data_IF_662994705628
#
_entry.id   IF_662994705628
#
_cell.length_a   1.000
_cell.length_b   1.000
_cell.length_c   1.000
_cell.angle_alpha   90.00
_cell.angle_beta   90.00
_cell.angle_gamma   90.00
#
_symmetry.space_group_name_H-M   'P 1'
#
loop_
_entity.id
_entity.type
_entity.pdbx_description
1 polymer ?
#
# COMPACT_ATOMS: atom_id res chain seq x y z
N UNK A 1 32.34 4.57 -14.08
CA UNK A 1 30.98 3.99 -14.23
C UNK A 1 29.94 4.73 -13.36
N UNK A 2 29.05 5.50 -14.00
CA UNK A 2 27.93 6.21 -13.33
C UNK A 2 27.03 6.97 -14.34
N UNK A 3 25.70 6.97 -14.11
CA UNK A 3 24.75 7.64 -15.03
C UNK A 3 23.23 7.51 -14.80
N UNK A 4 22.53 7.13 -15.88
CA UNK A 4 21.11 7.45 -16.11
C UNK A 4 20.05 6.53 -15.46
N UNK A 5 20.36 6.00 -14.27
CA UNK A 5 19.50 5.05 -13.50
C UNK A 5 18.12 5.60 -13.10
N UNK A 6 17.18 4.72 -12.72
CA UNK A 6 15.85 5.13 -12.18
C UNK A 6 15.48 4.24 -11.04
N UNK A 7 15.41 4.83 -9.86
CA UNK A 7 15.31 4.08 -8.64
C UNK A 7 13.85 4.04 -8.29
N UNK A 8 13.29 2.84 -8.33
CA UNK A 8 11.89 2.69 -8.06
C UNK A 8 11.68 1.98 -6.74
N UNK A 9 10.92 2.62 -5.85
CA UNK A 9 10.53 2.02 -4.59
C UNK A 9 9.39 1.09 -4.85
N UNK A 10 9.48 -0.12 -4.32
CA UNK A 10 8.37 -1.04 -4.35
C UNK A 10 8.03 -1.40 -2.92
N UNK A 11 6.74 -1.62 -2.66
CA UNK A 11 6.28 -2.08 -1.37
C UNK A 11 6.54 -3.56 -1.31
N UNK A 12 7.29 -4.02 -0.31
CA UNK A 12 7.59 -5.44 -0.23
C UNK A 12 6.37 -6.25 0.24
N UNK A 13 5.25 -5.57 0.52
CA UNK A 13 4.00 -6.24 0.97
C UNK A 13 3.42 -7.24 -0.01
N UNK A 14 2.17 -7.64 0.20
CA UNK A 14 1.52 -8.52 -0.77
C UNK A 14 1.69 -7.91 -2.15
N UNK A 15 1.28 -6.64 -2.28
CA UNK A 15 1.31 -5.92 -3.56
C UNK A 15 2.61 -6.10 -4.37
N UNK A 16 3.74 -6.31 -3.71
CA UNK A 16 5.02 -6.48 -4.42
C UNK A 16 4.83 -7.26 -5.70
N UNK A 17 4.24 -8.46 -5.58
CA UNK A 17 4.08 -9.34 -6.74
C UNK A 17 3.23 -8.70 -7.81
N UNK A 18 2.12 -8.09 -7.41
CA UNK A 18 1.20 -7.47 -8.37
C UNK A 18 1.81 -6.17 -8.91
N UNK A 19 2.44 -5.40 -8.03
CA UNK A 19 3.26 -4.25 -8.44
C UNK A 19 4.31 -4.68 -9.45
N UNK A 20 4.98 -5.79 -9.17
CA UNK A 20 6.01 -6.30 -10.06
C UNK A 20 5.40 -6.65 -11.40
N UNK A 21 4.22 -7.27 -11.34
CA UNK A 21 3.51 -7.69 -12.54
C UNK A 21 3.18 -6.53 -13.45
N UNK A 22 2.69 -5.43 -12.87
CA UNK A 22 2.36 -4.25 -13.65
C UNK A 22 3.52 -3.90 -14.53
N UNK A 23 4.70 -3.83 -13.93
CA UNK A 23 5.89 -3.50 -14.67
C UNK A 23 6.13 -4.55 -15.72
N UNK A 24 6.27 -5.80 -15.29
CA UNK A 24 6.49 -6.87 -16.26
C UNK A 24 5.56 -6.62 -17.46
N UNK A 25 4.27 -6.45 -17.16
CA UNK A 25 3.25 -6.15 -18.18
C UNK A 25 3.50 -4.81 -18.87
N UNK A 26 3.78 -3.77 -18.09
CA UNK A 26 4.12 -2.48 -18.67
C UNK A 26 5.43 -2.55 -19.41
N UNK A 27 6.06 -3.72 -19.42
CA UNK A 27 7.11 -4.03 -20.38
C UNK A 27 8.49 -3.74 -19.85
N UNK A 28 8.69 -3.95 -18.56
CA UNK A 28 10.00 -3.77 -17.96
C UNK A 28 10.59 -5.13 -17.63
N UNK A 29 11.64 -5.51 -18.36
CA UNK A 29 12.21 -6.85 -18.25
C UNK A 29 12.88 -7.03 -16.90
N UNK A 30 12.05 -7.35 -15.90
CA UNK A 30 12.51 -7.69 -14.55
C UNK A 30 13.01 -9.13 -14.55
N UNK A 31 14.03 -9.44 -13.72
CA UNK A 31 14.50 -10.83 -13.65
C UNK A 31 13.44 -11.74 -13.04
N UNK A 32 13.54 -13.04 -13.31
CA UNK A 32 12.42 -13.95 -13.11
C UNK A 32 11.88 -13.95 -11.68
N UNK A 33 12.73 -14.29 -10.71
CA UNK A 33 12.32 -14.32 -9.29
C UNK A 33 12.80 -13.10 -8.51
N UNK A 34 12.77 -11.98 -9.22
CA UNK A 34 12.59 -10.67 -8.63
C UNK A 34 11.48 -10.73 -7.57
N UNK A 35 10.36 -11.34 -7.94
CA UNK A 35 9.19 -11.39 -7.09
C UNK A 35 9.45 -12.03 -5.71
N UNK A 36 10.26 -13.09 -5.65
CA UNK A 36 10.65 -13.68 -4.35
C UNK A 36 11.97 -13.12 -3.79
N UNK A 37 12.55 -12.11 -4.45
CA UNK A 37 13.85 -11.59 -4.04
C UNK A 37 13.85 -11.26 -2.57
N UNK A 38 14.88 -11.74 -1.88
CA UNK A 38 15.08 -11.36 -0.49
C UNK A 38 15.67 -9.95 -0.43
N UNK A 39 16.48 -9.59 -1.42
CA UNK A 39 17.27 -8.36 -1.38
C UNK A 39 16.40 -7.13 -1.20
N UNK A 40 16.96 -6.07 -0.62
CA UNK A 40 16.21 -4.83 -0.39
C UNK A 40 16.29 -3.85 -1.53
N UNK A 41 17.29 -4.04 -2.38
CA UNK A 41 17.60 -3.10 -3.42
C UNK A 41 18.09 -3.92 -4.59
N UNK A 42 17.22 -4.17 -5.56
CA UNK A 42 17.59 -5.00 -6.67
C UNK A 42 17.66 -4.17 -7.95
N UNK A 43 18.60 -4.52 -8.84
CA UNK A 43 18.88 -3.74 -10.06
C UNK A 43 18.42 -4.46 -11.34
N UNK A 44 17.91 -3.70 -12.29
CA UNK A 44 17.61 -4.25 -13.60
C UNK A 44 18.36 -3.39 -14.61
N UNK A 45 19.69 -3.59 -14.70
CA UNK A 45 20.50 -2.71 -15.54
C UNK A 45 19.89 -2.60 -16.92
N UNK A 46 19.60 -3.75 -17.52
CA UNK A 46 19.10 -3.82 -18.89
C UNK A 46 17.86 -2.96 -19.16
N UNK A 47 17.06 -2.71 -18.12
CA UNK A 47 15.87 -1.87 -18.23
C UNK A 47 16.00 -0.58 -17.41
N UNK A 48 17.24 -0.17 -17.11
CA UNK A 48 17.54 1.12 -16.46
C UNK A 48 17.12 1.28 -14.98
N UNK A 49 16.49 0.26 -14.41
CA UNK A 49 15.88 0.40 -13.11
C UNK A 49 16.77 -0.12 -12.03
N UNK A 50 16.60 0.49 -10.86
CA UNK A 50 17.04 -0.05 -9.57
C UNK A 50 15.84 0.01 -8.66
N UNK A 51 15.49 -1.12 -8.08
CA UNK A 51 14.36 -1.15 -7.18
C UNK A 51 14.82 -1.15 -5.78
N UNK A 52 14.09 -0.45 -4.93
CA UNK A 52 14.24 -0.69 -3.53
C UNK A 52 12.96 -1.30 -3.06
N UNK A 53 13.13 -2.35 -2.27
CA UNK A 53 12.03 -3.12 -1.75
C UNK A 53 11.75 -2.56 -0.36
N UNK A 54 11.03 -1.46 -0.34
CA UNK A 54 10.60 -0.84 0.88
C UNK A 54 9.54 -1.70 1.54
N UNK A 55 9.50 -1.65 2.87
CA UNK A 55 8.30 -2.01 3.60
C UNK A 55 7.27 -1.01 3.08
N UNK A 56 6.04 -1.46 2.83
CA UNK A 56 5.05 -0.65 2.10
C UNK A 56 4.68 0.71 2.70
N UNK A 57 4.74 0.88 4.02
CA UNK A 57 4.49 2.21 4.56
C UNK A 57 5.59 3.19 4.16
N UNK A 58 6.78 2.67 3.87
CA UNK A 58 7.93 3.51 3.57
C UNK A 58 8.02 3.91 2.11
N UNK A 59 7.32 3.19 1.25
CA UNK A 59 7.56 3.39 -0.14
C UNK A 59 7.53 4.87 -0.39
N UNK A 60 6.47 5.54 0.04
CA UNK A 60 6.44 6.96 -0.21
C UNK A 60 7.67 7.59 0.42
N UNK A 61 7.89 7.38 1.72
CA UNK A 61 9.10 7.93 2.34
C UNK A 61 10.22 8.03 1.29
N UNK A 62 10.70 6.89 0.84
CA UNK A 62 11.85 6.89 -0.02
C UNK A 62 11.57 7.84 -1.17
N UNK A 63 10.44 7.63 -1.82
CA UNK A 63 10.07 8.47 -2.95
C UNK A 63 10.03 9.94 -2.53
N UNK A 64 9.45 10.24 -1.37
CA UNK A 64 9.37 11.64 -0.87
C UNK A 64 10.75 12.33 -0.77
N UNK A 65 11.76 11.55 -0.43
CA UNK A 65 13.12 12.05 -0.32
C UNK A 65 13.92 11.90 -1.61
N UNK A 66 13.35 11.23 -2.61
CA UNK A 66 14.00 11.06 -3.90
C UNK A 66 15.13 10.07 -3.79
N UNK A 67 15.14 9.32 -2.69
CA UNK A 67 16.02 8.19 -2.58
C UNK A 67 15.54 7.21 -3.65
N UNK A 68 14.22 7.13 -3.81
CA UNK A 68 13.64 6.53 -5.00
C UNK A 68 12.95 7.65 -5.78
N UNK A 69 13.15 7.67 -7.09
CA UNK A 69 12.55 8.69 -7.93
C UNK A 69 11.07 8.45 -8.01
N UNK A 70 10.71 7.18 -7.94
CA UNK A 70 9.40 6.73 -8.29
C UNK A 70 8.91 5.61 -7.39
N UNK A 71 7.62 5.62 -7.09
CA UNK A 71 7.08 4.62 -6.19
C UNK A 71 5.86 3.93 -6.74
N UNK A 72 5.70 2.65 -6.42
CA UNK A 72 4.39 2.01 -6.51
C UNK A 72 3.87 2.02 -5.09
N UNK A 73 3.01 2.98 -4.84
CA UNK A 73 2.68 3.37 -3.50
C UNK A 73 1.42 2.67 -3.09
N UNK A 74 1.55 1.37 -2.80
CA UNK A 74 0.48 0.57 -2.16
C UNK A 74 -0.15 1.38 -1.05
N UNK A 75 -1.32 1.96 -1.35
CA UNK A 75 -1.83 3.17 -0.69
C UNK A 75 -1.76 3.17 0.83
N UNK A 76 -1.61 1.98 1.42
CA UNK A 76 -1.13 1.82 2.80
C UNK A 76 -0.25 3.02 3.17
N UNK A 77 0.73 3.35 2.32
CA UNK A 77 1.57 4.54 2.54
C UNK A 77 0.71 5.79 2.72
N UNK A 78 -0.19 5.99 1.77
CA UNK A 78 -1.00 7.20 1.68
C UNK A 78 -2.16 7.18 2.67
N UNK A 79 -2.22 6.10 3.45
CA UNK A 79 -3.00 6.01 4.68
C UNK A 79 -2.38 6.88 5.79
N UNK A 80 -1.05 6.89 5.89
CA UNK A 80 -0.33 7.76 6.83
C UNK A 80 -1.04 9.13 7.05
N UNK A 81 -1.01 10.01 6.04
CA UNK A 81 -1.77 11.29 6.01
C UNK A 81 -1.56 11.96 4.63
N UNK A 82 -1.71 13.30 4.56
CA UNK A 82 -1.37 14.08 3.34
C UNK A 82 0.12 14.47 3.30
N UNK A 83 0.74 14.35 2.12
CA UNK A 83 2.20 14.46 1.96
C UNK A 83 2.64 14.68 0.50
N UNK A 84 3.93 14.97 0.30
CA UNK A 84 4.47 15.40 -1.00
C UNK A 84 4.96 14.28 -1.90
N UNK A 85 4.21 14.03 -2.96
CA UNK A 85 4.64 13.21 -4.08
C UNK A 85 3.52 13.42 -5.07
N UNK A 86 3.86 13.48 -6.34
CA UNK A 86 2.83 13.49 -7.33
C UNK A 86 2.23 12.09 -7.24
N UNK A 87 0.91 12.01 -7.18
CA UNK A 87 0.19 10.73 -7.29
C UNK A 87 -0.14 10.62 -8.74
N UNK A 88 0.81 10.13 -9.51
CA UNK A 88 0.66 10.13 -10.95
C UNK A 88 -0.56 9.32 -11.40
N UNK A 89 -0.70 8.11 -10.87
CA UNK A 89 -1.55 7.12 -11.51
C UNK A 89 -2.01 6.01 -10.58
N UNK A 90 -3.32 5.90 -10.37
CA UNK A 90 -3.89 4.77 -9.66
C UNK A 90 -3.63 3.50 -10.45
N UNK A 91 -3.33 2.42 -9.75
CA UNK A 91 -3.11 1.14 -10.39
C UNK A 91 -4.15 0.22 -9.84
N UNK A 92 -5.40 0.62 -9.92
CA UNK A 92 -6.44 -0.21 -9.35
C UNK A 92 -6.44 -1.57 -10.08
N UNK A 93 -5.22 -2.02 -10.40
CA UNK A 93 -4.94 -3.44 -10.57
C UNK A 93 -4.67 -4.05 -9.19
N UNK A 94 -3.90 -3.35 -8.35
CA UNK A 94 -3.32 -3.96 -7.15
C UNK A 94 -4.29 -4.01 -5.94
N UNK A 95 -5.50 -4.50 -6.20
CA UNK A 95 -6.67 -4.17 -5.38
C UNK A 95 -6.69 -4.82 -4.01
N UNK A 96 -7.67 -4.35 -3.23
CA UNK A 96 -7.97 -4.71 -1.82
C UNK A 96 -8.27 -3.39 -1.08
N UNK A 97 -8.53 -3.42 0.23
CA UNK A 97 -9.00 -2.19 0.92
C UNK A 97 -8.98 -2.19 2.45
N UNK A 98 -9.32 -1.03 3.04
CA UNK A 98 -9.29 -0.83 4.50
C UNK A 98 -10.67 -0.91 5.18
N UNK A 99 -10.75 -1.69 6.27
CA UNK A 99 -12.04 -2.03 6.90
C UNK A 99 -11.98 -2.11 8.42
N UNK A 100 -13.15 -1.91 9.04
CA UNK A 100 -13.36 -2.26 10.43
C UNK A 100 -13.84 -3.67 10.33
N UNK A 101 -13.12 -4.58 10.95
CA UNK A 101 -13.55 -5.95 10.94
C UNK A 101 -13.25 -6.53 12.29
N UNK A 102 -13.77 -7.72 12.50
CA UNK A 102 -13.74 -8.34 13.80
C UNK A 102 -14.18 -9.76 13.58
N UNK A 103 -14.47 -10.47 14.66
CA UNK A 103 -14.68 -11.88 14.54
C UNK A 103 -16.15 -12.14 14.25
N UNK A 104 -16.43 -13.18 13.44
CA UNK A 104 -17.69 -13.59 12.85
C UNK A 104 -19.00 -13.10 13.48
N UNK A 105 -19.50 -13.77 14.52
CA UNK A 105 -20.79 -13.42 15.09
C UNK A 105 -20.58 -12.90 16.50
N UNK A 106 -19.69 -11.93 16.58
CA UNK A 106 -19.49 -11.15 17.79
C UNK A 106 -19.85 -9.73 17.40
N UNK A 107 -20.70 -9.05 18.18
CA UNK A 107 -20.99 -7.63 17.90
C UNK A 107 -20.11 -6.69 18.77
N UNK A 108 -20.29 -5.38 18.59
CA UNK A 108 -19.54 -4.36 19.34
C UNK A 108 -19.70 -4.46 20.84
N UNK A 109 -18.69 -3.97 21.55
CA UNK A 109 -18.71 -3.94 23.02
C UNK A 109 -19.78 -2.95 23.49
N UNK A 110 -20.46 -3.28 24.58
CA UNK A 110 -21.43 -2.36 25.19
C UNK A 110 -20.69 -1.17 25.77
N UNK A 111 -19.70 -1.46 26.61
CA UNK A 111 -18.82 -0.46 27.16
C UNK A 111 -17.49 -0.45 26.43
N UNK A 112 -16.87 0.72 26.34
CA UNK A 112 -15.52 0.82 25.80
C UNK A 112 -15.36 0.00 24.55
N UNK A 113 -16.27 0.18 23.58
CA UNK A 113 -15.99 -0.43 22.30
C UNK A 113 -14.63 0.07 21.83
N UNK A 114 -13.85 -0.85 21.28
CA UNK A 114 -12.42 -0.67 21.16
C UNK A 114 -11.93 -1.19 19.80
N UNK A 115 -10.85 -0.58 19.30
CA UNK A 115 -10.21 -1.03 18.06
C UNK A 115 -8.72 -1.23 18.25
N UNK A 116 -8.25 -2.40 17.83
CA UNK A 116 -6.83 -2.58 17.60
C UNK A 116 -6.60 -2.21 16.15
N UNK A 117 -5.55 -1.45 15.88
CA UNK A 117 -5.13 -1.25 14.52
C UNK A 117 -3.70 -0.81 14.45
N UNK A 118 -3.10 -1.01 13.29
CA UNK A 118 -1.81 -0.42 13.05
C UNK A 118 -2.01 1.06 12.76
N UNK A 119 -3.23 1.48 12.45
CA UNK A 119 -3.45 2.81 11.91
C UNK A 119 -4.34 3.66 12.78
N UNK A 120 -3.82 4.12 13.94
CA UNK A 120 -4.63 5.02 14.76
C UNK A 120 -5.04 6.24 13.95
N UNK A 121 -4.06 6.88 13.30
CA UNK A 121 -4.31 7.92 12.29
C UNK A 121 -5.69 7.81 11.65
N UNK A 122 -5.87 6.83 10.77
CA UNK A 122 -7.12 6.70 10.04
C UNK A 122 -8.29 6.27 10.94
N UNK A 123 -8.13 5.18 11.69
CA UNK A 123 -9.24 4.67 12.48
C UNK A 123 -9.74 5.81 13.33
N UNK A 124 -8.86 6.41 14.12
CA UNK A 124 -9.23 7.55 14.95
C UNK A 124 -10.06 8.56 14.16
N UNK A 125 -9.51 9.08 13.06
CA UNK A 125 -10.24 10.03 12.20
C UNK A 125 -11.60 9.49 11.79
N UNK A 126 -11.64 8.21 11.42
CA UNK A 126 -12.87 7.56 11.00
C UNK A 126 -13.94 7.62 12.09
N UNK A 127 -13.57 7.25 13.30
CA UNK A 127 -14.50 7.28 14.43
C UNK A 127 -14.62 8.70 15.00
N UNK A 128 -13.57 9.50 14.79
CA UNK A 128 -13.57 10.93 15.14
C UNK A 128 -14.50 11.70 14.21
N UNK A 129 -14.79 11.15 13.03
CA UNK A 129 -15.76 11.76 12.12
C UNK A 129 -17.10 11.00 12.08
N UNK A 130 -17.07 9.70 12.38
CA UNK A 130 -18.29 8.88 12.41
C UNK A 130 -19.16 9.16 13.65
N UNK A 131 -18.57 9.73 14.70
CA UNK A 131 -19.31 10.09 15.91
C UNK A 131 -19.10 9.18 17.11
N UNK A 132 -18.55 7.99 16.86
CA UNK A 132 -18.36 6.98 17.92
C UNK A 132 -17.27 7.39 18.91
N UNK A 133 -17.64 7.47 20.19
CA UNK A 133 -16.63 7.48 21.24
C UNK A 133 -16.13 6.05 21.29
N UNK A 134 -15.05 5.80 20.55
CA UNK A 134 -14.41 4.50 20.45
C UNK A 134 -13.04 4.59 21.13
N UNK A 135 -12.31 3.49 21.14
CA UNK A 135 -11.11 3.37 21.94
C UNK A 135 -10.05 2.65 21.12
N UNK A 136 -9.12 3.43 20.57
CA UNK A 136 -8.22 2.92 19.55
C UNK A 136 -6.86 2.60 20.14
N UNK A 137 -6.32 1.47 19.72
CA UNK A 137 -5.13 0.94 20.31
C UNK A 137 -4.19 0.67 19.17
N UNK A 138 -3.08 1.39 19.14
CA UNK A 138 -2.12 1.24 18.06
C UNK A 138 -1.48 -0.08 18.31
N UNK A 139 -1.41 -0.90 17.28
CA UNK A 139 -0.85 -2.23 17.40
C UNK A 139 0.13 -2.34 16.23
N UNK A 140 1.28 -2.96 16.46
CA UNK A 140 2.33 -2.99 15.46
C UNK A 140 2.31 -4.24 14.59
N UNK A 141 1.38 -5.15 14.84
CA UNK A 141 1.28 -6.36 14.03
C UNK A 141 0.35 -7.37 14.67
N UNK A 142 0.19 -8.52 14.03
CA UNK A 142 -0.60 -9.59 14.60
C UNK A 142 -1.95 -9.04 15.06
N UNK A 143 -2.64 -8.36 14.17
CA UNK A 143 -3.88 -7.68 14.54
C UNK A 143 -5.04 -8.65 14.68
N UNK A 144 -5.01 -9.76 13.95
CA UNK A 144 -5.96 -10.85 14.20
C UNK A 144 -5.98 -11.17 15.69
N UNK A 145 -4.82 -11.11 16.31
CA UNK A 145 -4.70 -11.49 17.70
C UNK A 145 -5.65 -10.67 18.55
N UNK A 146 -5.72 -9.37 18.28
CA UNK A 146 -6.47 -8.43 19.12
C UNK A 146 -7.84 -8.94 19.50
N UNK A 147 -8.72 -9.15 18.51
CA UNK A 147 -10.02 -9.72 18.84
C UNK A 147 -9.88 -11.10 19.47
N UNK A 148 -9.12 -11.99 18.86
CA UNK A 148 -8.97 -13.30 19.44
C UNK A 148 -8.83 -13.25 20.95
N UNK A 149 -7.90 -12.48 21.50
CA UNK A 149 -7.88 -12.34 22.97
C UNK A 149 -8.59 -11.12 23.50
N UNK A 150 -9.39 -10.49 22.67
CA UNK A 150 -10.25 -9.43 23.15
C UNK A 150 -9.56 -8.13 23.51
N UNK A 151 -8.35 -7.94 23.03
CA UNK A 151 -7.74 -6.65 23.22
C UNK A 151 -8.78 -5.65 22.80
N UNK A 152 -9.37 -5.95 21.66
CA UNK A 152 -10.36 -5.12 21.11
C UNK A 152 -11.18 -6.02 20.25
N UNK A 153 -12.48 -5.80 20.29
CA UNK A 153 -13.42 -6.63 19.56
C UNK A 153 -13.36 -6.34 18.05
N UNK A 154 -12.71 -5.25 17.68
CA UNK A 154 -12.72 -4.76 16.31
C UNK A 154 -11.36 -4.22 15.93
N UNK A 155 -10.80 -4.72 14.84
CA UNK A 155 -9.58 -4.17 14.30
C UNK A 155 -10.01 -3.20 13.22
N UNK A 156 -9.28 -2.10 13.05
CA UNK A 156 -9.38 -1.28 11.83
C UNK A 156 -8.17 -1.72 11.02
N UNK A 157 -8.39 -2.22 9.81
CA UNK A 157 -7.28 -2.79 9.06
C UNK A 157 -7.53 -3.12 7.59
N UNK A 158 -6.42 -3.35 6.90
CA UNK A 158 -6.44 -3.67 5.50
C UNK A 158 -6.80 -5.10 5.30
N UNK A 159 -7.90 -5.38 4.60
CA UNK A 159 -8.10 -6.74 4.10
C UNK A 159 -8.60 -6.74 2.67
N UNK A 160 -8.71 -7.92 2.08
CA UNK A 160 -9.34 -8.05 0.77
C UNK A 160 -10.67 -7.33 0.79
N UNK A 161 -11.36 -7.28 -0.36
CA UNK A 161 -12.64 -6.56 -0.46
C UNK A 161 -13.80 -7.47 -0.87
N UNK A 162 -13.58 -8.27 -1.92
CA UNK A 162 -14.59 -9.18 -2.48
C UNK A 162 -15.82 -9.45 -1.63
N UNK A 163 -15.63 -10.18 -0.54
CA UNK A 163 -16.75 -10.59 0.31
C UNK A 163 -16.40 -10.43 1.79
N UNK A 164 -17.37 -10.75 2.65
CA UNK A 164 -17.39 -10.22 4.00
C UNK A 164 -16.45 -10.91 5.02
N UNK A 165 -15.91 -12.08 4.68
CA UNK A 165 -15.04 -12.85 5.59
C UNK A 165 -13.56 -12.79 5.17
N UNK A 166 -12.79 -11.90 5.80
CA UNK A 166 -11.38 -11.69 5.45
C UNK A 166 -10.53 -12.97 5.51
N UNK A 167 -9.35 -12.87 4.92
CA UNK A 167 -8.36 -13.95 4.92
C UNK A 167 -8.17 -14.37 6.36
N UNK A 168 -8.09 -13.38 7.24
CA UNK A 168 -7.81 -13.59 8.66
C UNK A 168 -8.65 -14.66 9.37
N UNK A 169 -9.79 -15.03 8.78
CA UNK A 169 -10.82 -15.75 9.51
C UNK A 169 -11.69 -14.75 10.25
N UNK A 170 -11.47 -13.48 9.93
CA UNK A 170 -12.23 -12.37 10.46
C UNK A 170 -13.37 -12.04 9.51
N UNK A 171 -13.97 -10.87 9.68
CA UNK A 171 -15.18 -10.54 8.97
C UNK A 171 -15.37 -9.03 8.99
N UNK A 172 -15.51 -8.43 7.81
CA UNK A 172 -15.53 -6.97 7.67
C UNK A 172 -16.77 -6.41 8.31
N UNK A 173 -16.61 -5.48 9.24
CA UNK A 173 -17.75 -4.92 9.98
C UNK A 173 -18.25 -3.66 9.36
N UNK A 174 -17.33 -2.78 9.05
CA UNK A 174 -17.70 -1.49 8.54
C UNK A 174 -16.57 -1.07 7.67
N UNK A 175 -16.76 -1.22 6.36
CA UNK A 175 -15.84 -0.65 5.37
C UNK A 175 -15.57 0.85 5.64
N UNK A 176 -14.39 1.32 5.24
CA UNK A 176 -14.03 2.73 5.44
C UNK A 176 -13.37 3.28 4.19
N UNK A 177 -12.11 2.92 3.96
CA UNK A 177 -11.43 3.27 2.73
C UNK A 177 -11.39 2.11 1.77
N UNK A 178 -11.69 2.39 0.52
CA UNK A 178 -11.14 1.62 -0.57
C UNK A 178 -9.74 2.18 -0.66
N UNK A 179 -8.78 1.38 -1.10
CA UNK A 179 -7.47 1.95 -1.39
C UNK A 179 -6.83 1.38 -2.63
N UNK A 180 -6.33 2.31 -3.44
CA UNK A 180 -5.60 1.97 -4.61
C UNK A 180 -4.15 2.25 -4.30
N UNK A 181 -3.29 1.38 -4.81
CA UNK A 181 -1.90 1.71 -4.97
C UNK A 181 -1.90 2.82 -5.97
N UNK A 182 -0.83 3.57 -6.01
CA UNK A 182 -0.62 4.46 -7.12
C UNK A 182 0.85 4.62 -7.40
N UNK A 183 1.15 4.77 -8.68
CA UNK A 183 2.48 5.10 -9.11
C UNK A 183 2.73 6.54 -8.72
N UNK A 184 3.66 6.73 -7.80
CA UNK A 184 3.99 8.05 -7.35
C UNK A 184 5.41 8.43 -7.74
N UNK A 185 5.59 9.72 -7.91
CA UNK A 185 6.83 10.27 -8.38
C UNK A 185 7.31 11.40 -7.48
N UNK A 186 8.62 11.39 -7.24
CA UNK A 186 9.25 12.44 -6.47
C UNK A 186 9.34 13.64 -7.41
N UNK A 187 8.89 14.81 -6.96
CA UNK A 187 8.82 15.93 -7.92
C UNK A 187 10.17 16.43 -8.45
N UNK A 188 11.14 16.60 -7.56
CA UNK A 188 12.50 16.95 -7.95
C UNK A 188 13.13 15.85 -8.82
N UNK A 189 12.76 14.61 -8.55
CA UNK A 189 13.21 13.51 -9.40
C UNK A 189 12.57 13.69 -10.77
N UNK A 190 11.26 13.88 -10.77
CA UNK A 190 10.48 13.96 -12.00
C UNK A 190 10.95 15.08 -12.92
N UNK A 191 11.26 16.23 -12.34
CA UNK A 191 11.86 17.32 -13.09
C UNK A 191 13.03 16.77 -13.89
N UNK A 192 13.88 15.96 -13.27
CA UNK A 192 15.08 15.45 -13.93
C UNK A 192 14.85 14.21 -14.80
N UNK A 193 13.76 13.50 -14.58
CA UNK A 193 13.55 12.24 -15.30
C UNK A 193 12.19 12.08 -15.94
N UNK A 194 11.42 13.16 -16.00
CA UNK A 194 10.16 13.21 -16.76
C UNK A 194 10.11 12.22 -17.94
N UNK A 195 11.19 12.16 -18.71
CA UNK A 195 11.31 11.14 -19.76
C UNK A 195 10.93 9.73 -19.25
N UNK A 196 11.83 9.05 -18.55
CA UNK A 196 11.55 7.69 -18.11
C UNK A 196 10.23 7.68 -17.36
N UNK A 197 10.04 8.70 -16.53
CA UNK A 197 8.92 8.73 -15.60
C UNK A 197 7.59 8.85 -16.37
N UNK A 198 7.45 9.85 -17.24
CA UNK A 198 6.23 9.89 -18.05
C UNK A 198 6.13 8.57 -18.76
N UNK A 199 7.22 8.21 -19.42
CA UNK A 199 7.24 6.99 -20.20
C UNK A 199 6.68 5.86 -19.37
N UNK A 200 7.11 5.78 -18.11
CA UNK A 200 6.58 4.77 -17.22
C UNK A 200 5.10 5.02 -16.97
N UNK A 201 4.76 6.20 -16.48
CA UNK A 201 3.36 6.54 -16.25
C UNK A 201 2.50 6.11 -17.43
N UNK A 202 2.83 6.57 -18.62
CA UNK A 202 2.08 6.12 -19.76
C UNK A 202 2.10 4.60 -19.76
N UNK A 203 3.30 4.02 -19.82
CA UNK A 203 3.43 2.57 -19.94
C UNK A 203 2.56 1.81 -18.93
N UNK A 204 2.59 2.24 -17.67
CA UNK A 204 1.79 1.61 -16.64
C UNK A 204 0.29 1.75 -16.93
N UNK A 205 -0.17 2.98 -17.11
CA UNK A 205 -1.61 3.24 -17.20
C UNK A 205 -2.24 2.51 -18.36
N UNK A 206 -1.46 2.22 -19.40
CA UNK A 206 -2.02 1.39 -20.44
C UNK A 206 -2.23 0.00 -19.86
N UNK A 207 -1.22 -0.54 -19.20
CA UNK A 207 -1.38 -1.86 -18.61
C UNK A 207 -2.59 -1.82 -17.70
N UNK A 208 -2.68 -0.80 -16.86
CA UNK A 208 -3.78 -0.67 -15.89
C UNK A 208 -5.12 -0.43 -16.59
N UNK A 209 -5.29 0.78 -17.12
CA UNK A 209 -6.57 1.24 -17.66
C UNK A 209 -7.10 0.21 -18.64
N UNK A 210 -6.26 -0.11 -19.61
CA UNK A 210 -6.63 -0.97 -20.73
C UNK A 210 -7.35 -2.25 -20.37
N UNK A 211 -6.61 -3.23 -19.88
CA UNK A 211 -7.21 -4.54 -19.62
C UNK A 211 -8.30 -4.43 -18.53
N UNK A 212 -8.08 -3.54 -17.55
CA UNK A 212 -9.06 -3.23 -16.48
C UNK A 212 -8.89 -4.18 -15.28
#
# INVERSE_FOLDING_TARGET
AMGKLLTMAMPKGRIFEEAAGLLRQAGYRLPEEFEDSRKLIIDVPEENLRFILAKPMDVTTYVEHGVADVGIAGKDVMLEEERDVYEVLDLNISKCHLAVAGLPNTDWSGVAPRIATKYPNVASSYFREQGEQVEIIKLNGSIELAPLIGLADRIVDIVSTGQTLKENGLVETEHICDITSRFIVNPVSYRMKDDVIDEMASRLSLVVEGETAK
#
